data_IF_992835851322
#
_entry.id   IF_992835851322
#
_cell.length_a   1.000
_cell.length_b   1.000
_cell.length_c   1.000
_cell.angle_alpha   90.00
_cell.angle_beta   90.00
_cell.angle_gamma   90.00
#
_symmetry.space_group_name_H-M   'P 1'
#
loop_
_entity.id
_entity.type
_entity.pdbx_description
1 polymer ?
#
# COMPACT_ATOMS: atom_id res chain seq x y z
N UNK A 1 4.77 -8.03 -9.70
CA UNK A 1 4.62 -6.41 -9.35
C UNK A 1 5.52 -5.88 -8.81
N UNK A 2 5.82 -4.77 -9.06
CA UNK A 2 7.15 -3.99 -8.58
C UNK A 2 6.95 -2.99 -8.36
N UNK A 3 5.80 -2.53 -9.82
CA UNK A 3 5.76 -0.89 -9.62
C UNK A 3 4.62 -0.33 -9.97
N UNK A 4 3.47 -1.38 -8.79
CA UNK A 4 2.09 -0.92 -8.96
C UNK A 4 1.61 -0.14 -7.54
N UNK A 5 1.62 1.12 -7.59
CA UNK A 5 0.69 1.41 -6.21
C UNK A 5 -0.98 1.76 -6.08
N UNK A 6 -1.41 1.68 -4.98
CA UNK A 6 -2.92 1.73 -4.93
C UNK A 6 -2.78 3.00 -3.92
N UNK A 7 -4.25 3.91 -4.28
CA UNK A 7 -4.15 5.21 -4.20
C UNK A 7 -5.76 5.30 -4.01
N UNK A 8 -6.59 6.19 -3.52
CA UNK A 8 -7.72 6.92 -2.93
C UNK A 8 -8.27 7.60 -4.29
N UNK A 9 -7.40 7.96 -4.82
CA UNK A 9 -7.39 8.99 -5.62
C UNK A 9 -7.73 10.53 -4.90
N UNK A 10 -9.28 10.92 -5.37
CA UNK A 10 -10.26 12.02 -4.51
C UNK A 10 -10.92 11.42 -3.59
N UNK A 11 -10.65 11.42 -2.78
CA UNK A 11 -11.29 10.69 -1.34
C UNK A 11 -12.73 11.35 -1.00
N UNK A 12 -12.89 12.48 -0.95
CA UNK A 12 -14.28 13.74 -1.10
C UNK A 12 -15.02 12.93 -2.05
N UNK A 13 -14.16 12.93 -3.46
CA UNK A 13 -15.40 12.91 -4.43
C UNK A 13 -16.11 10.92 -4.27
N UNK A 14 -14.88 10.42 -4.34
CA UNK A 14 -15.49 8.96 -4.03
C UNK A 14 -16.13 8.60 -2.59
N UNK A 15 -16.18 9.01 -1.60
CA UNK A 15 -16.42 8.93 -0.42
C UNK A 15 -15.92 7.59 0.27
N UNK A 16 -14.21 7.49 -0.33
CA UNK A 16 -13.77 6.33 -0.04
C UNK A 16 -12.58 7.16 0.39
N UNK A 17 -11.30 6.20 1.11
CA UNK A 17 -10.49 6.43 2.08
C UNK A 17 -9.38 5.04 1.58
N UNK A 18 -8.27 5.23 1.41
CA UNK A 18 -6.60 4.04 1.49
C UNK A 18 -7.28 2.77 1.75
N UNK A 19 -7.82 2.67 3.05
CA UNK A 19 -8.26 1.47 3.58
C UNK A 19 -9.32 0.73 3.07
N UNK A 20 -10.35 1.84 2.81
CA UNK A 20 -11.79 1.05 1.66
C UNK A 20 -11.03 0.89 0.66
N UNK A 21 -9.81 1.39 -0.44
CA UNK A 21 -9.38 0.83 -1.93
C UNK A 21 -8.41 -0.84 -1.29
N UNK A 22 -7.73 -0.95 -0.06
CA UNK A 22 -7.32 -2.20 -0.28
C UNK A 22 -8.11 -3.09 -0.27
N UNK A 23 -9.38 -3.20 0.99
CA UNK A 23 -10.39 -3.92 1.26
C UNK A 23 -11.15 -4.57 -0.42
N UNK A 24 -10.99 -4.52 -1.66
CA UNK A 24 -11.33 -4.97 -2.48
C UNK A 24 -10.25 -5.36 -3.42
N UNK A 25 -9.02 -4.66 -3.28
CA UNK A 25 -7.25 -5.29 -3.28
C UNK A 25 -7.91 -6.83 -2.92
N UNK A 26 -7.81 -7.12 -1.67
CA UNK A 26 -7.98 -8.41 -0.95
C UNK A 26 -9.34 -8.97 -1.62
N UNK A 27 -10.43 -8.61 -1.23
CA UNK A 27 -11.61 -10.02 -1.08
C UNK A 27 -12.33 -10.14 -2.64
N UNK A 28 -12.20 -8.89 -3.67
CA UNK A 28 -12.16 -8.71 -4.69
C UNK A 28 -11.93 -9.13 -5.92
N UNK A 29 -10.34 -9.07 -6.00
CA UNK A 29 -9.15 -9.05 -6.66
C UNK A 29 -8.42 -10.43 -5.68
N UNK A 30 -8.64 -10.89 -4.95
CA UNK A 30 -7.99 -11.67 -4.52
C UNK A 30 -6.19 -11.98 -4.19
N UNK A 31 -5.56 -10.04 -3.83
CA UNK A 31 -4.34 -10.30 -3.74
C UNK A 31 -4.13 -11.02 -1.95
N UNK A 32 -3.12 -11.79 -2.20
CA UNK A 32 -2.42 -12.22 -0.83
C UNK A 32 -1.73 -10.55 0.01
N UNK A 33 -1.74 -10.95 0.92
CA UNK A 33 -1.48 -10.08 2.09
C UNK A 33 0.65 -9.59 1.74
N UNK A 34 1.45 -11.02 0.76
CA UNK A 34 2.60 -10.41 0.51
C UNK A 34 2.45 -9.65 -0.85
N UNK A 35 1.76 -9.60 -1.94
CA UNK A 35 0.75 -8.76 -2.72
C UNK A 35 0.63 -7.38 -2.32
N UNK A 36 -0.55 -7.11 -1.41
CA UNK A 36 -0.89 -6.20 -0.80
C UNK A 36 0.62 -5.24 -0.11
N UNK A 37 1.22 -5.65 0.48
CA UNK A 37 2.46 -5.63 0.76
C UNK A 37 3.33 -4.94 0.00
N UNK A 38 3.70 -5.56 -0.97
CA UNK A 38 4.31 -5.64 -2.16
C UNK A 38 3.94 -4.04 -2.81
N UNK A 39 2.29 -3.70 -3.33
CA UNK A 39 2.25 -2.34 -3.28
C UNK A 39 2.19 -1.74 -2.93
N UNK A 40 1.97 -1.61 -1.16
CA UNK A 40 2.27 -0.60 -0.22
C UNK A 40 3.69 -0.22 -0.37
N UNK A 41 5.03 -1.40 -0.35
CA UNK A 41 6.17 -0.72 -0.59
C UNK A 41 6.35 0.05 -1.85
N UNK A 42 5.90 -0.25 -2.52
CA UNK A 42 6.08 0.11 -4.11
C UNK A 42 5.49 1.79 -4.24
N UNK A 43 4.21 2.32 -3.68
CA UNK A 43 4.09 3.52 -3.17
C UNK A 43 4.89 4.19 -2.35
N UNK A 44 5.37 3.84 -1.45
CA UNK A 44 6.72 4.26 -0.41
C UNK A 44 7.76 4.80 -1.16
N UNK A 45 8.33 3.51 -2.29
CA UNK A 45 9.16 3.84 -2.87
C UNK A 45 9.54 4.60 -3.57
N UNK A 46 8.77 5.01 -4.81
CA UNK A 46 8.19 5.66 -5.59
C UNK A 46 8.00 7.07 -5.29
N UNK A 47 7.49 7.03 -3.78
CA UNK A 47 6.74 8.89 -3.58
C UNK A 47 8.57 9.81 -3.38
N UNK A 48 8.38 11.16 -3.48
CA UNK A 48 9.47 12.12 -3.50
C UNK A 48 9.92 12.57 -1.98
N UNK A 49 9.68 11.15 -1.13
CA UNK A 49 9.93 11.80 0.57
C UNK A 49 11.57 11.34 0.54
N UNK A 50 11.98 11.59 1.64
CA UNK A 50 13.47 11.82 1.71
C UNK A 50 13.37 9.92 2.20
N UNK A 51 14.66 9.53 1.62
CA UNK A 51 15.32 8.14 1.90
C UNK A 51 14.93 7.62 3.30
N UNK A 52 15.22 8.04 4.46
CA UNK A 52 15.14 7.76 5.71
C UNK A 52 13.91 7.33 6.06
N UNK A 53 13.16 8.11 5.75
CA UNK A 53 11.68 8.06 5.53
C UNK A 53 11.04 7.01 5.34
N UNK A 54 11.18 6.65 3.75
CA UNK A 54 10.94 5.80 3.09
C UNK A 54 11.39 3.98 3.68
N UNK A 55 12.89 4.36 4.10
CA UNK A 55 13.10 3.16 4.47
C UNK A 55 12.95 2.67 6.07
N UNK A 56 12.32 3.15 6.99
CA UNK A 56 11.00 3.51 7.81
C UNK A 56 9.88 3.30 7.69
N UNK A 57 9.53 3.51 7.02
CA UNK A 57 8.27 2.86 6.22
C UNK A 57 8.16 1.56 5.77
N UNK A 58 8.96 1.39 4.69
CA UNK A 58 9.37 0.15 4.13
C UNK A 58 8.96 -1.03 5.03
N UNK A 59 10.21 -1.03 6.58
CA UNK A 59 10.35 -1.89 7.52
C UNK A 59 9.21 -2.03 7.73
N UNK A 60 7.99 -1.03 8.40
CA UNK A 60 6.76 -1.00 9.16
C UNK A 60 5.88 -2.10 8.16
N UNK A 61 5.71 -1.42 6.85
CA UNK A 61 4.97 -2.84 5.78
C UNK A 61 6.04 -4.29 6.06
N UNK A 62 6.63 -4.38 6.31
CA UNK A 62 7.04 -5.83 6.47
C UNK A 62 7.20 -6.30 7.70
N UNK A 63 7.13 -5.19 9.13
CA UNK A 63 6.54 -6.27 10.46
C UNK A 63 5.26 -6.47 10.01
N UNK A 64 3.97 -5.21 9.51
CA UNK A 64 2.38 -5.54 9.10
C UNK A 64 2.80 -7.10 8.67
N UNK A 65 3.16 -7.36 7.91
CA UNK A 65 3.06 -8.82 6.68
C UNK A 65 3.61 -9.87 7.74
N UNK A 66 5.12 -9.98 8.48
CA UNK A 66 4.96 -10.80 9.58
C UNK A 66 4.03 -11.13 10.63
N UNK A 67 2.51 -10.00 11.22
CA UNK A 67 2.08 -10.39 12.20
C UNK A 67 0.77 -10.55 11.50
N UNK A 68 0.56 -10.56 10.13
CA UNK A 68 -0.85 -10.67 9.36
C UNK A 68 -1.21 -12.10 8.89
#
# INVERSE_FOLDING_TARGET
MRWCSLNADESLLFDTDLLREYEPARSVLGLSDERLAAVAAASITGSAAPNALKEGAVERVAAWLRTS
#
